data_IF_275992442687
#
_entry.id   IF_275992442687
#
_cell.length_a   1.000
_cell.length_b   1.000
_cell.length_c   1.000
_cell.angle_alpha   90.00
_cell.angle_beta   90.00
_cell.angle_gamma   90.00
#
_symmetry.space_group_name_H-M   'P 1'
#
loop_
_entity.id
_entity.type
_entity.pdbx_description
1 polymer ?
#
# COMPACT_ATOMS: atom_id res chain seq x y z
N UNK A 1 -23.62 -34.56 52.58
CA UNK A 1 -23.57 -33.30 52.08
C UNK A 1 -22.29 -33.03 52.20
N UNK A 2 -20.96 -33.28 51.59
CA UNK A 2 -19.94 -32.89 51.78
C UNK A 2 -19.83 -31.23 50.88
N UNK A 3 -19.41 -30.31 51.81
CA UNK A 3 -18.75 -29.27 51.36
C UNK A 3 -17.07 -29.24 51.26
N UNK A 4 -16.45 -29.45 50.10
CA UNK A 4 -15.04 -29.13 49.71
C UNK A 4 -15.39 -27.95 48.59
N UNK A 5 -14.96 -26.68 49.53
CA UNK A 5 -14.54 -25.55 48.91
C UNK A 5 -13.12 -26.01 48.85
N UNK A 6 -11.93 -25.71 47.78
CA UNK A 6 -10.76 -25.84 47.73
C UNK A 6 -10.57 -24.50 47.54
N UNK A 7 -10.23 -24.03 48.48
CA UNK A 7 -9.11 -22.67 48.66
C UNK A 7 -8.16 -22.19 47.59
N UNK A 8 -8.55 -21.61 46.74
CA UNK A 8 -7.98 -20.98 45.29
C UNK A 8 -6.57 -20.13 46.40
N UNK A 9 -5.47 -21.01 46.09
CA UNK A 9 -4.41 -20.07 46.46
C UNK A 9 -4.05 -18.65 45.57
N UNK A 10 -3.95 -17.99 46.50
CA UNK A 10 -3.66 -16.42 46.08
C UNK A 10 -2.42 -16.60 45.78
N UNK A 11 -1.78 -16.62 44.17
CA UNK A 11 -0.37 -16.51 44.19
C UNK A 11 -0.29 -15.01 44.21
N UNK A 12 0.64 -14.63 44.82
CA UNK A 12 1.49 -13.94 45.78
C UNK A 12 2.07 -13.46 44.42
N UNK A 13 1.98 -11.63 44.36
CA UNK A 13 3.02 -11.14 43.76
C UNK A 13 4.03 -10.85 44.16
N UNK A 14 5.54 -11.64 43.87
CA UNK A 14 6.70 -11.54 44.21
C UNK A 14 6.85 -10.01 43.57
N UNK A 15 6.89 -8.62 44.92
CA UNK A 15 7.40 -7.76 43.96
C UNK A 15 9.06 -8.27 43.93
N UNK A 16 9.34 -8.61 42.82
CA UNK A 16 10.91 -8.27 42.79
C UNK A 16 11.83 -6.56 42.61
N UNK A 17 11.94 -6.93 43.78
CA UNK A 17 12.66 -5.45 44.07
C UNK A 17 13.23 -5.27 43.04
N UNK A 18 13.01 -4.35 42.56
CA UNK A 18 13.97 -3.39 41.52
C UNK A 18 15.30 -3.39 41.96
N UNK A 19 16.36 -4.14 41.67
CA UNK A 19 17.38 -3.99 41.98
C UNK A 19 18.55 -2.86 40.90
N UNK A 20 18.78 -2.15 41.40
CA UNK A 20 19.01 -0.71 40.50
C UNK A 20 20.41 -1.34 39.73
N UNK A 21 20.40 -1.42 38.10
CA UNK A 21 21.62 -1.09 37.57
C UNK A 21 21.97 -2.84 36.68
N UNK A 22 21.09 -3.42 36.31
CA UNK A 22 21.49 -4.56 35.70
C UNK A 22 20.77 -3.67 33.69
N UNK A 23 22.37 -3.95 33.37
CA UNK A 23 21.81 -3.37 31.42
C UNK A 23 21.03 -4.71 31.18
N UNK A 24 19.47 -4.08 30.62
CA UNK A 24 18.54 -4.56 30.19
C UNK A 24 19.37 -4.68 28.51
N UNK A 25 19.50 -5.98 27.77
CA UNK A 25 20.31 -5.72 26.57
C UNK A 25 18.95 -6.58 25.53
N UNK A 26 18.11 -5.66 24.89
CA UNK A 26 17.75 -5.52 23.69
C UNK A 26 18.13 -5.69 22.38
N UNK A 27 17.32 -6.50 21.75
CA UNK A 27 17.51 -6.51 19.82
C UNK A 27 17.07 -5.24 19.39
N UNK A 28 18.16 -4.70 18.52
CA UNK A 28 17.86 -3.62 17.47
C UNK A 28 16.23 -3.74 17.15
N UNK A 29 15.80 -4.86 16.89
CA UNK A 29 14.56 -4.95 15.95
C UNK A 29 13.70 -4.95 16.72
N UNK A 30 13.97 -5.64 18.27
CA UNK A 30 12.69 -5.32 18.89
C UNK A 30 12.46 -3.74 19.68
N UNK A 31 13.52 -3.36 19.98
CA UNK A 31 13.78 -2.24 20.48
C UNK A 31 12.27 -0.88 20.02
N UNK A 32 11.95 -0.90 19.04
CA UNK A 32 10.85 -0.20 18.72
C UNK A 32 9.26 -0.67 19.54
N UNK A 33 9.23 -1.59 19.85
CA UNK A 33 8.08 -2.07 20.44
C UNK A 33 8.44 -2.61 21.83
N UNK A 34 9.69 -2.57 22.36
CA UNK A 34 9.94 -2.36 23.72
C UNK A 34 9.42 -0.95 24.22
N UNK A 35 9.99 -0.15 23.80
CA UNK A 35 9.64 1.48 23.77
C UNK A 35 7.66 1.73 24.00
N UNK A 36 7.63 1.39 22.51
CA UNK A 36 5.93 1.14 22.55
C UNK A 36 5.20 0.04 24.30
N UNK A 37 6.03 -0.86 24.35
CA UNK A 37 5.01 -1.70 25.72
C UNK A 37 5.57 -0.83 26.86
N UNK A 38 6.64 0.27 26.77
CA UNK A 38 7.03 0.82 28.25
C UNK A 38 5.74 1.49 28.38
N UNK A 39 5.51 2.56 26.91
CA UNK A 39 4.93 3.69 27.10
C UNK A 39 2.90 3.20 27.42
N UNK A 40 2.99 1.89 26.43
CA UNK A 40 1.67 1.08 27.40
C UNK A 40 1.58 0.81 28.69
N UNK A 41 2.69 0.64 29.75
CA UNK A 41 2.87 0.61 30.61
C UNK A 41 2.43 1.47 31.35
N UNK A 42 2.53 2.86 31.19
CA UNK A 42 2.38 4.01 31.66
C UNK A 42 0.72 4.66 31.44
N UNK A 43 0.13 3.88 30.40
CA UNK A 43 -1.47 4.25 30.27
C UNK A 43 -2.02 3.21 31.32
N UNK A 44 -3.44 4.13 31.80
CA UNK A 44 -4.67 2.92 32.30
C UNK A 44 -5.75 2.45 31.56
N UNK A 45 -6.43 2.00 32.39
CA UNK A 45 -8.40 1.26 31.97
C UNK A 45 -8.19 0.80 30.45
N UNK A 46 -9.13 1.13 29.86
CA UNK A 46 -9.36 0.75 28.45
C UNK A 46 -8.70 1.03 27.16
N UNK A 47 -7.52 1.89 27.26
CA UNK A 47 -7.22 3.02 26.42
C UNK A 47 -5.66 2.07 26.30
N UNK A 48 -5.24 1.47 27.68
CA UNK A 48 -4.14 0.93 27.58
C UNK A 48 -4.35 -0.73 27.34
N UNK A 49 -5.11 -1.24 27.42
CA UNK A 49 -5.98 -2.80 26.50
C UNK A 49 -6.24 -2.49 25.48
N UNK A 50 -6.29 -1.27 24.55
CA UNK A 50 -6.58 -0.69 23.25
C UNK A 50 -5.28 -1.22 22.80
N UNK A 51 -4.32 -0.11 23.33
CA UNK A 51 -2.97 -0.01 22.88
C UNK A 51 -2.19 -1.77 22.97
N UNK A 52 -2.13 -1.58 23.80
CA UNK A 52 -1.67 -3.56 23.81
C UNK A 52 -2.06 -4.31 22.91
N UNK A 53 -3.41 -4.19 22.84
CA UNK A 53 -4.15 -5.27 21.48
C UNK A 53 -3.32 -4.92 19.84
N UNK A 54 -3.54 -3.18 19.61
CA UNK A 54 -2.73 -2.98 18.64
C UNK A 54 -1.61 -3.29 18.65
N UNK A 55 -0.32 -3.18 19.46
CA UNK A 55 1.02 -3.80 19.59
C UNK A 55 0.93 -5.13 19.27
N UNK A 56 0.22 -5.97 20.22
CA UNK A 56 0.42 -7.53 19.63
C UNK A 56 0.20 -7.60 18.67
N UNK A 57 -0.59 -6.83 18.02
CA UNK A 57 -1.29 -7.21 16.16
C UNK A 57 -0.15 -6.58 15.29
N UNK A 58 0.82 -5.61 15.52
CA UNK A 58 1.89 -5.31 15.13
C UNK A 58 3.10 -6.01 15.07
N UNK A 59 3.32 -7.17 16.31
CA UNK A 59 4.17 -8.14 15.93
C UNK A 59 3.62 -9.43 15.67
N UNK A 60 2.97 -9.61 15.23
CA UNK A 60 2.17 -10.55 14.25
C UNK A 60 1.68 -11.72 15.27
N UNK A 61 0.62 -11.36 15.99
CA UNK A 61 -0.34 -10.99 17.16
C UNK A 61 -1.82 -11.84 15.67
N UNK A 62 -2.12 -13.33 16.25
CA UNK A 62 -3.28 -13.37 15.73
C UNK A 62 -4.41 -12.38 15.57
N UNK A 63 -5.01 -11.76 14.50
CA UNK A 63 -6.65 -10.94 14.60
C UNK A 63 -7.34 -11.66 14.97
N UNK A 64 -7.94 -10.91 15.95
CA UNK A 64 -9.70 -11.36 16.60
C UNK A 64 -10.42 -12.06 15.03
N UNK A 65 -10.91 -13.71 15.65
CA UNK A 65 -12.26 -14.19 14.57
C UNK A 65 -12.50 -12.86 14.56
N UNK A 66 -13.39 -12.72 13.05
CA UNK A 66 -14.18 -12.10 12.81
C UNK A 66 -15.90 -12.77 13.18
N UNK A 67 -16.68 -12.09 13.68
CA UNK A 67 -17.74 -13.39 13.94
C UNK A 67 -18.60 -13.79 12.24
N UNK A 68 -19.51 -14.54 12.25
CA UNK A 68 -19.94 -15.19 10.84
C UNK A 68 -20.48 -13.97 10.20
N UNK A 69 -20.40 -13.53 9.25
CA UNK A 69 -21.05 -12.83 8.14
C UNK A 69 -21.78 -13.64 7.50
N UNK A 70 -23.65 -12.67 7.78
CA UNK A 70 -24.49 -13.29 6.24
C UNK A 70 -23.84 -13.10 4.77
N UNK A 71 -23.99 -13.91 3.71
CA UNK A 71 -23.35 -13.73 2.79
C UNK A 71 -24.43 -12.64 1.82
N UNK A 72 -25.57 -12.72 1.92
CA UNK A 72 -25.85 -11.31 1.09
C UNK A 72 -25.50 -10.29 1.85
N UNK A 73 -24.88 -9.74 3.02
CA UNK A 73 -24.95 -8.62 3.96
C UNK A 73 -23.27 -8.93 3.38
N UNK A 74 -22.20 -9.44 3.62
CA UNK A 74 -20.72 -9.33 3.01
C UNK A 74 -21.13 -8.90 1.49
N UNK A 75 -21.81 -9.43 0.84
CA UNK A 75 -22.10 -9.21 -1.19
C UNK A 75 -22.23 -7.28 -1.09
N UNK A 76 -23.40 -6.63 -0.51
CA UNK A 76 -23.29 -5.42 -0.36
C UNK A 76 -22.87 -4.48 0.25
N UNK A 77 -22.13 -5.04 1.37
CA UNK A 77 -20.88 -4.12 1.96
C UNK A 77 -19.61 -4.14 0.71
N UNK A 78 -19.36 -5.26 0.41
CA UNK A 78 -18.08 -5.28 -0.93
C UNK A 78 -18.47 -4.47 -1.86
N UNK A 79 -19.84 -4.25 -2.60
CA UNK A 79 -20.38 -3.63 -3.58
C UNK A 79 -20.46 -1.79 -3.12
N UNK A 80 -20.72 -1.65 -1.91
CA UNK A 80 -20.67 -0.50 -1.10
C UNK A 80 -19.42 0.24 -1.30
N UNK A 81 -18.35 -0.46 -0.81
CA UNK A 81 -16.89 -0.22 -0.53
C UNK A 81 -16.25 -0.31 -2.11
N UNK A 82 -16.56 -0.95 -3.17
CA UNK A 82 -16.43 -0.45 -4.49
C UNK A 82 -16.80 0.62 -4.74
N UNK A 83 -17.89 1.13 -4.50
CA UNK A 83 -18.75 2.52 -5.27
C UNK A 83 -17.86 3.88 -4.44
N UNK A 84 -17.92 3.21 -3.19
CA UNK A 84 -16.92 4.49 -1.95
C UNK A 84 -15.32 4.65 -2.79
N UNK A 85 -14.59 3.67 -2.72
CA UNK A 85 -13.72 3.37 -3.60
C UNK A 85 -13.44 4.51 -4.51
N UNK A 86 -14.38 4.07 -5.97
CA UNK A 86 -14.84 4.82 -6.93
C UNK A 86 -14.67 6.36 -6.89
N UNK A 87 -15.64 6.59 -6.03
CA UNK A 87 -16.04 8.12 -5.80
C UNK A 87 -14.84 8.77 -5.08
N UNK A 88 -14.17 7.78 -4.22
CA UNK A 88 -13.02 8.50 -3.81
C UNK A 88 -11.80 8.54 -4.74
N UNK A 89 -11.70 7.69 -6.06
CA UNK A 89 -10.81 7.81 -6.93
C UNK A 89 -11.16 9.54 -8.06
N UNK A 90 -12.43 9.14 -8.38
CA UNK A 90 -13.35 10.23 -9.01
C UNK A 90 -13.12 11.58 -8.51
N UNK A 91 -13.03 11.85 -6.68
CA UNK A 91 -12.89 13.08 -6.22
C UNK A 91 -11.22 13.47 -5.91
N UNK A 92 -10.22 12.75 -5.91
CA UNK A 92 -9.07 12.82 -5.76
C UNK A 92 -8.46 13.37 -7.59
N UNK A 93 -8.74 12.09 -8.33
CA UNK A 93 -8.43 13.08 -9.83
C UNK A 93 -8.71 13.58 -9.94
N UNK A 94 -10.27 14.28 -9.71
CA UNK A 94 -10.97 15.89 -9.66
C UNK A 94 -9.83 16.83 -9.51
N UNK A 95 -9.63 16.54 -7.98
CA UNK A 95 -8.50 17.46 -7.15
C UNK A 95 -6.74 17.67 -7.78
N UNK A 96 -6.90 16.17 -8.51
CA UNK A 96 -5.58 16.88 -8.95
C UNK A 96 -5.36 17.64 -10.28
N UNK A 97 -6.47 17.33 -11.06
CA UNK A 97 -6.90 17.57 -12.45
C UNK A 97 -6.68 19.26 -12.45
N UNK A 98 -7.57 19.51 -11.62
CA UNK A 98 -8.38 20.84 -11.38
C UNK A 98 -7.06 21.68 -10.85
N UNK A 99 -5.82 21.12 -9.92
CA UNK A 99 -4.61 21.83 -9.75
C UNK A 99 -3.94 21.84 -10.49
N UNK A 100 -3.26 20.58 -11.03
CA UNK A 100 -2.71 20.57 -12.24
C UNK A 100 -2.73 21.76 -13.40
N UNK A 101 -4.28 22.46 -13.51
CA UNK A 101 -4.59 23.34 -14.17
C UNK A 101 -4.65 25.12 -14.14
N UNK A 102 -4.90 24.98 -12.85
CA UNK A 102 -4.90 25.89 -12.28
C UNK A 102 -3.00 26.53 -11.90
N UNK A 103 -2.08 25.49 -11.86
CA UNK A 103 -0.48 25.68 -12.04
C UNK A 103 -0.34 25.33 -13.11
N UNK A 104 -1.07 25.08 -14.45
CA UNK A 104 -0.05 25.14 -15.42
C UNK A 104 0.29 24.32 -16.09
N UNK A 105 0.29 22.98 -15.20
CA UNK A 105 1.31 21.72 -15.25
C UNK A 105 0.83 21.29 -16.62
N UNK A 106 -0.72 21.54 -16.82
CA UNK A 106 -1.49 20.24 -17.23
C UNK A 106 -1.34 20.22 -18.84
N UNK A 107 -0.82 22.21 -19.24
CA UNK A 107 -0.59 22.49 -20.44
C UNK A 107 1.01 22.18 -21.04
N UNK A 108 1.95 22.30 -19.55
CA UNK A 108 3.40 21.66 -19.91
C UNK A 108 3.38 20.25 -21.08
N UNK A 109 2.91 19.35 -20.05
CA UNK A 109 2.44 17.60 -19.40
C UNK A 109 1.98 17.90 -21.15
N UNK A 110 1.18 18.03 -21.89
CA UNK A 110 0.41 18.12 -22.77
C UNK A 110 1.43 18.26 -23.96
N UNK A 111 2.02 19.70 -23.84
CA UNK A 111 3.02 19.84 -24.61
C UNK A 111 4.78 18.99 -24.88
N UNK A 112 5.14 18.23 -23.62
CA UNK A 112 6.14 17.05 -23.52
C UNK A 112 5.81 15.98 -24.15
N UNK A 113 4.20 15.35 -23.70
CA UNK A 113 3.75 14.39 -24.37
C UNK A 113 3.75 14.91 -26.18
N UNK A 114 3.26 15.22 -27.18
CA UNK A 114 3.36 15.82 -28.04
C UNK A 114 5.15 15.50 -28.83
N UNK A 115 5.98 16.21 -27.31
CA UNK A 115 7.25 16.06 -28.45
C UNK A 115 7.56 14.73 -28.08
N UNK A 116 7.41 13.56 -27.31
CA UNK A 116 7.90 12.20 -26.93
C UNK A 116 7.12 11.52 -28.03
N UNK A 117 5.96 11.69 -28.52
CA UNK A 117 5.37 10.88 -29.29
C UNK A 117 5.92 11.29 -31.11
N UNK A 118 6.64 12.74 -30.91
CA UNK A 118 7.33 12.91 -32.29
C UNK A 118 8.79 12.38 -32.52
N UNK A 119 9.16 12.12 -31.19
CA UNK A 119 10.27 11.65 -31.36
C UNK A 119 10.68 10.47 -31.56
N UNK A 120 9.46 9.37 -30.98
CA UNK A 120 9.19 7.88 -31.34
C UNK A 120 9.12 7.49 -32.79
N UNK A 121 8.53 8.76 -33.60
CA UNK A 121 7.66 8.52 -34.65
C UNK A 121 9.18 8.45 -35.76
N UNK A 122 10.05 9.40 -35.40
CA UNK A 122 11.52 9.27 -35.77
C UNK A 122 12.25 8.28 -35.59
N UNK A 123 12.30 7.21 -34.41
CA UNK A 123 12.78 6.45 -34.18
C UNK A 123 12.51 4.88 -34.66
N UNK A 124 11.25 4.71 -35.51
CA UNK A 124 10.96 3.47 -36.34
C UNK A 124 11.66 3.70 -37.62
N UNK A 125 13.36 3.72 -38.12
CA UNK A 125 13.48 3.41 -39.24
C UNK A 125 15.38 3.41 -38.97
N UNK A 126 14.98 2.58 -38.49
CA UNK A 126 16.80 1.65 -38.52
C UNK A 126 16.65 0.25 -37.84
N UNK A 127 15.69 -0.86 -38.83
CA UNK A 127 15.78 -1.75 -39.25
C UNK A 127 16.23 -3.01 -40.52
N UNK A 128 17.07 -2.35 -40.68
CA UNK A 128 17.63 -3.03 -41.74
C UNK A 128 16.34 -4.23 -42.82
N UNK A 129 15.89 -3.91 -43.73
CA UNK A 129 15.80 -5.25 -44.94
C UNK A 129 16.09 -4.47 -46.28
N UNK A 130 17.01 -4.88 -46.76
CA UNK A 130 17.42 -4.41 -47.86
C UNK A 130 16.33 -4.59 -48.97
N UNK A 131 15.63 -3.77 -49.45
CA UNK A 131 14.82 -3.48 -50.62
C UNK A 131 15.11 -1.96 -51.06
N UNK A 132 16.39 -2.47 -52.45
CA UNK A 132 16.34 -1.09 -53.28
C UNK A 132 15.24 -0.72 -53.77
N UNK A 133 14.74 0.18 -53.40
CA UNK A 133 13.42 0.57 -54.16
C UNK A 133 14.34 1.41 -55.55
N UNK A 134 13.84 0.75 -56.53
CA UNK A 134 14.19 1.62 -58.30
C UNK A 134 13.36 2.39 -58.64
N UNK A 135 14.00 3.18 -58.42
CA UNK A 135 12.91 4.72 -58.85
C UNK A 135 12.45 4.78 -60.47
N UNK A 136 10.91 5.40 -60.33
CA UNK A 136 9.64 4.97 -61.34
C UNK A 136 10.17 5.62 -62.58
N UNK A 137 11.72 6.89 -62.54
CA UNK A 137 12.08 7.12 -63.63
C UNK A 137 13.05 6.32 -64.70
N UNK A 138 13.53 4.96 -64.14
CA UNK A 138 14.34 3.62 -64.85
C UNK A 138 13.14 2.99 -65.23
N UNK A 139 12.42 3.01 -64.70
CA UNK A 139 11.01 1.82 -65.23
C UNK A 139 10.52 2.46 -66.80
N UNK A 140 10.55 3.31 -66.90
CA UNK A 140 10.15 4.16 -68.17
C UNK A 140 11.29 4.01 -69.40
N UNK A 141 12.12 3.83 -68.78
CA UNK A 141 13.27 3.65 -69.95
C UNK A 141 12.81 2.08 -70.73
N UNK A 142 12.88 1.53 -69.96
CA UNK A 142 12.74 -0.14 -70.97
C UNK A 142 11.46 -0.44 -71.58
N UNK A 143 10.26 0.31 -70.86
CA UNK A 143 9.06 0.13 -71.82
C UNK A 143 8.98 0.91 -73.27
N UNK A 144 10.10 1.70 -74.17
CA UNK A 144 10.11 2.30 -74.73
C UNK A 144 10.99 1.77 -76.25
N UNK A 145 11.23 0.24 -75.87
CA UNK A 145 12.40 -0.04 -76.75
C UNK A 145 11.59 -1.65 -77.32
N UNK A 146 10.42 -1.64 -77.69
CA UNK A 146 9.70 -2.74 -78.57
C UNK A 146 9.12 -1.79 -80.09
#
# INVERSE_FOLDING_TARGET
MPQHKSKVAKKSRDETAVDEEEPYFVSVRDLPFDVLRQRINQSAGADRRAARKELLLKMGAKPERQPPKNYRVLMEERKQAKLAAITDYKNERFKRTVLERQLGKHSKNKKQKRKALRSEKGKKKSSSSAITRIPNRLVKKIRRKK
#
